data_IF_888710197344
#
_entry.id   IF_888710197344
#
_cell.length_a   1.000
_cell.length_b   1.000
_cell.length_c   1.000
_cell.angle_alpha   90.00
_cell.angle_beta   90.00
_cell.angle_gamma   90.00
#
_symmetry.space_group_name_H-M   'P 1'
#
loop_
_entity.id
_entity.type
_entity.pdbx_description
1 polymer ?
#
# COMPACT_ATOMS: atom_id res chain seq x y z
N UNK A 1 -14.32 15.32 8.16
CA UNK A 1 -14.75 14.50 7.24
C UNK A 1 -14.11 14.46 6.10
N UNK A 2 -12.78 13.13 5.32
CA UNK A 2 -12.33 13.07 4.70
C UNK A 2 -13.16 13.05 3.23
N UNK A 3 -12.87 13.81 2.32
CA UNK A 3 -13.22 13.51 0.94
C UNK A 3 -12.87 12.07 0.48
N UNK A 4 -13.39 10.67 0.92
CA UNK A 4 -12.88 9.53 0.52
C UNK A 4 -12.55 9.35 -1.00
N UNK A 5 -11.84 7.82 -1.43
CA UNK A 5 -11.51 8.13 -2.92
C UNK A 5 -12.76 7.24 -3.72
N UNK A 6 -12.76 7.60 -4.83
CA UNK A 6 -13.66 7.38 -5.46
C UNK A 6 -13.40 5.86 -5.87
N UNK A 7 -14.25 4.98 -6.65
CA UNK A 7 -14.36 3.49 -6.68
C UNK A 7 -13.52 3.06 -7.63
N UNK A 8 -13.24 4.02 -8.84
CA UNK A 8 -11.84 3.75 -9.76
C UNK A 8 -10.68 4.20 -8.89
N UNK A 9 -10.56 4.67 -7.92
CA UNK A 9 -9.44 4.89 -7.22
C UNK A 9 -9.29 4.09 -6.08
N UNK A 10 -10.41 2.90 -5.62
CA UNK A 10 -9.89 2.41 -5.02
C UNK A 10 -9.65 0.77 -5.65
N UNK A 11 -9.79 1.07 -6.84
CA UNK A 11 -10.00 -0.41 -7.74
C UNK A 11 -8.45 0.00 -8.01
N UNK A 12 -8.05 1.08 -8.71
CA UNK A 12 -6.27 1.29 -9.02
C UNK A 12 -5.34 1.33 -7.62
N UNK A 13 -5.57 1.30 -6.55
CA UNK A 13 -4.90 1.00 -5.45
C UNK A 13 -4.59 -0.05 -4.74
N UNK A 14 -5.93 -1.11 -5.01
CA UNK A 14 -6.08 -2.30 -5.08
C UNK A 14 -5.11 -2.99 -5.79
N UNK A 15 -4.77 -3.04 -7.28
CA UNK A 15 -4.75 -3.80 -8.18
C UNK A 15 -2.94 -3.27 -8.02
N UNK A 16 -2.40 -1.89 -7.57
CA UNK A 16 -1.17 -1.51 -7.62
C UNK A 16 -0.51 -2.57 -6.54
N UNK A 17 -1.74 -2.38 -5.16
CA UNK A 17 -1.34 -3.44 -4.08
C UNK A 17 -1.36 -5.34 -3.91
N UNK A 18 -2.25 -5.68 -5.03
CA UNK A 18 -1.39 -6.64 -5.55
C UNK A 18 -0.66 -7.45 -6.68
N UNK A 19 0.06 -6.27 -7.51
CA UNK A 19 1.27 -6.55 -8.07
C UNK A 19 2.61 -5.93 -7.15
N UNK A 20 2.29 -5.40 -5.72
CA UNK A 20 3.43 -4.60 -4.54
C UNK A 20 3.54 -6.40 -3.88
N UNK A 21 2.01 -6.78 -3.47
CA UNK A 21 2.45 -8.24 -2.52
C UNK A 21 2.60 -9.63 -3.53
N UNK A 22 2.59 -9.68 -4.41
CA UNK A 22 3.14 -10.65 -5.73
C UNK A 22 4.73 -10.03 -5.82
N UNK A 23 5.72 -9.19 -5.02
CA UNK A 23 6.81 -8.82 -6.08
C UNK A 23 6.61 -9.19 -7.51
N UNK A 24 5.90 -8.59 -7.84
CA UNK A 24 6.19 -8.26 -9.77
C UNK A 24 5.97 -6.86 -10.13
N UNK A 25 5.66 -6.14 -8.85
CA UNK A 25 5.47 -4.36 -9.70
C UNK A 25 4.88 -4.61 -11.07
N UNK A 26 4.47 -4.81 -11.55
CA UNK A 26 3.82 -4.55 -13.32
C UNK A 26 4.96 -5.67 -13.71
N UNK A 27 5.52 -6.07 -13.49
CA UNK A 27 6.66 -6.91 -14.56
C UNK A 27 6.49 -8.44 -14.27
N UNK A 28 5.98 -9.03 -14.93
CA UNK A 28 5.49 -10.72 -15.02
C UNK A 28 7.06 -11.52 -15.48
N UNK A 29 8.38 -10.35 -15.50
CA UNK A 29 9.51 -11.31 -16.38
C UNK A 29 10.57 -11.40 -15.76
N UNK A 30 10.49 -10.66 -14.56
CA UNK A 30 11.90 -10.65 -13.76
C UNK A 30 12.41 -11.32 -12.72
N UNK A 31 11.17 -11.76 -12.75
CA UNK A 31 12.06 -13.42 -11.30
C UNK A 31 12.66 -14.08 -12.26
N UNK A 32 13.13 -14.00 -13.28
CA UNK A 32 13.94 -15.45 -14.22
C UNK A 32 14.97 -14.97 -14.63
N UNK A 33 15.31 -13.02 -14.68
CA UNK A 33 16.76 -12.61 -15.63
C UNK A 33 17.25 -11.85 -14.29
N UNK A 34 16.54 -11.37 -13.03
CA UNK A 34 17.47 -10.43 -12.25
C UNK A 34 17.22 -11.22 -10.91
N UNK A 35 18.84 -10.84 -10.24
CA UNK A 35 19.53 -11.20 -9.16
C UNK A 35 18.60 -10.72 -8.16
N UNK A 36 18.05 -10.09 -7.75
CA UNK A 36 17.52 -8.71 -6.92
C UNK A 36 16.03 -9.46 -6.07
N UNK A 37 16.26 -10.60 -5.46
CA UNK A 37 15.21 -10.42 -4.34
C UNK A 37 14.17 -8.89 -3.76
N UNK A 38 13.75 -8.21 -4.52
CA UNK A 38 13.45 -6.71 -4.15
C UNK A 38 12.34 -6.60 -3.08
N UNK A 39 11.67 -8.19 -2.73
CA UNK A 39 10.71 -8.67 -1.45
C UNK A 39 11.56 -8.76 -0.45
N UNK A 40 12.54 -8.84 0.23
CA UNK A 40 13.19 -9.00 1.18
C UNK A 40 13.26 -7.08 1.67
N UNK A 41 12.92 -6.36 1.05
CA UNK A 41 13.04 -5.16 1.30
C UNK A 41 11.50 -4.68 2.10
N UNK A 42 10.61 -5.44 1.38
CA UNK A 42 8.97 -4.95 1.66
C UNK A 42 8.54 -5.88 2.93
N UNK A 43 9.40 -7.24 2.90
CA UNK A 43 9.32 -8.44 4.17
C UNK A 43 9.80 -8.12 5.59
N UNK A 44 10.99 -6.66 5.53
CA UNK A 44 11.43 -6.60 6.92
C UNK A 44 10.40 -5.47 7.20
N UNK A 45 10.34 -5.29 8.63
CA UNK A 45 10.01 -3.75 8.94
C UNK A 45 10.99 -2.60 8.74
N UNK A 46 10.48 -1.53 7.99
CA UNK A 46 10.67 -0.46 7.15
C UNK A 46 9.83 0.34 6.74
N UNK A 47 10.77 1.74 6.37
CA UNK A 47 10.27 2.79 5.49
C UNK A 47 9.72 2.38 4.00
N UNK A 48 10.68 1.40 3.95
CA UNK A 48 10.71 1.00 1.95
C UNK A 48 8.69 1.20 1.84
N UNK A 49 8.04 0.49 2.19
CA UNK A 49 6.38 0.24 1.87
C UNK A 49 5.83 1.72 2.02
N UNK A 50 6.20 2.48 3.01
CA UNK A 50 5.40 3.69 2.94
C UNK A 50 5.97 4.72 2.17
N UNK A 51 7.18 4.77 2.11
CA UNK A 51 8.11 5.29 0.67
C UNK A 51 7.48 4.91 -0.69
N UNK A 52 7.29 3.71 -0.76
CA UNK A 52 6.65 3.63 -2.04
C UNK A 52 4.64 3.77 -2.37
N UNK A 53 4.65 4.02 -1.09
CA UNK A 53 2.89 4.34 -1.84
C UNK A 53 2.80 5.71 -1.09
N UNK A 54 3.91 6.44 -1.17
CA UNK A 54 4.11 7.87 -0.86
C UNK A 54 4.54 8.11 -2.07
N UNK A 55 5.15 7.94 -2.75
CA UNK A 55 5.69 8.23 -4.29
C UNK A 55 4.51 7.52 -5.35
N UNK A 56 3.64 6.85 -5.16
CA UNK A 56 2.42 6.57 -5.94
C UNK A 56 1.20 7.50 -5.00
N UNK A 57 1.35 8.26 -4.22
CA UNK A 57 -0.11 8.82 -3.55
C UNK A 57 0.52 10.59 -4.55
N UNK A 58 1.66 10.88 -4.28
CA UNK A 58 2.35 12.64 -5.18
C UNK A 58 1.74 12.09 -6.23
N UNK A 59 2.23 10.66 -7.23
CA UNK A 59 1.67 11.01 -8.62
C UNK A 59 0.50 10.53 -8.76
N UNK A 60 -0.34 9.94 -8.36
CA UNK A 60 -1.76 10.44 -8.69
C UNK A 60 -2.55 11.51 -8.08
N UNK A 61 -1.88 12.29 -6.94
CA UNK A 61 -2.12 14.10 -6.62
C UNK A 61 -1.42 14.43 -8.24
N UNK A 62 -1.01 14.53 -8.89
CA UNK A 62 -0.01 14.83 -9.98
C UNK A 62 -1.46 14.60 -10.86
N UNK A 63 -1.82 13.28 -10.94
CA UNK A 63 -3.17 12.65 -12.62
C UNK A 63 -3.94 13.78 -12.07
N UNK A 64 -4.62 13.74 -10.80
CA UNK A 64 -5.86 14.57 -10.13
C UNK A 64 -5.49 15.93 -10.48
N UNK A 65 -4.85 16.78 -10.23
CA UNK A 65 -4.26 18.34 -10.96
C UNK A 65 -4.25 18.45 -12.12
N UNK A 66 -3.85 17.11 -13.14
CA UNK A 66 -3.25 17.43 -14.78
C UNK A 66 -1.82 18.33 -14.23
N UNK A 67 -1.37 17.96 -13.13
CA UNK A 67 -0.11 17.94 -13.31
C UNK A 67 1.28 17.14 -13.88
N UNK A 68 2.56 17.42 -14.22
CA UNK A 68 3.19 16.40 -15.16
C UNK A 68 4.04 15.49 -14.16
N UNK A 69 3.43 14.13 -14.30
CA UNK A 69 4.28 13.19 -13.16
C UNK A 69 5.05 12.05 -14.39
N UNK A 70 5.16 12.19 -16.02
CA UNK A 70 5.99 11.68 -16.60
C UNK A 70 5.22 10.59 -17.10
N UNK A 71 5.95 9.28 -18.10
CA UNK A 71 5.18 8.34 -18.99
C UNK A 71 4.45 7.10 -17.83
N UNK A 72 3.34 7.07 -18.28
CA UNK A 72 2.93 5.26 -17.18
C UNK A 72 2.11 5.49 -15.99
N UNK A 73 1.64 6.66 -15.70
CA UNK A 73 0.69 6.83 -14.77
C UNK A 73 1.12 6.41 -13.21
N UNK A 74 0.74 6.56 -11.77
CA UNK A 74 1.30 6.84 -10.85
C UNK A 74 1.85 5.09 -10.05
N UNK A 75 0.99 4.44 -10.99
CA UNK A 75 1.25 2.86 -10.55
C UNK A 75 3.17 2.62 -11.03
N UNK A 76 3.12 3.11 -12.57
CA UNK A 76 4.22 2.84 -12.74
C UNK A 76 5.83 3.38 -12.61
N UNK A 77 5.06 4.70 -12.13
CA UNK A 77 6.16 6.08 -11.36
C UNK A 77 6.63 5.45 -10.28
N UNK A 78 5.77 4.68 -9.24
CA UNK A 78 5.96 4.15 -7.98
C UNK A 78 6.85 3.10 -7.75
N UNK A 79 6.36 1.88 -9.16
CA UNK A 79 7.40 0.76 -9.14
C UNK A 79 8.71 1.24 -10.06
N UNK A 80 8.80 1.93 -10.93
CA UNK A 80 10.06 2.60 -11.44
C UNK A 80 10.99 3.07 -10.14
N UNK A 81 10.73 3.89 -9.31
CA UNK A 81 10.92 4.63 -8.24
C UNK A 81 12.08 3.55 -6.87
N UNK A 82 10.82 2.34 -7.21
CA UNK A 82 11.06 1.34 -6.05
C UNK A 82 12.75 -0.04 -7.03
N UNK A 83 12.53 0.02 -7.97
CA UNK A 83 13.30 -0.35 -8.88
C UNK A 83 14.69 0.07 -8.81
N UNK A 84 14.61 1.68 -8.96
CA UNK A 84 16.08 2.19 -9.34
C UNK A 84 16.58 2.29 -7.64
N UNK A 85 15.71 1.81 -6.52
CA UNK A 85 17.03 2.17 -5.30
C UNK A 85 17.44 0.69 -4.80
N UNK A 86 17.72 -0.48 -5.96
CA UNK A 86 18.08 -1.60 -6.51
C UNK A 86 18.71 -1.62 -7.92
N UNK A 87 18.08 -0.62 -8.41
CA UNK A 87 19.31 -0.84 -10.00
C UNK A 87 19.43 0.43 -10.71
N UNK A 88 20.56 0.49 -10.23
CA UNK A 88 21.54 1.46 -10.53
C UNK A 88 21.54 2.34 -11.79
N UNK A 89 20.76 1.51 -13.24
CA UNK A 89 20.78 2.29 -14.79
C UNK A 89 18.85 2.15 -14.63
N UNK A 90 18.04 2.61 -13.78
CA UNK A 90 17.31 2.73 -13.58
C UNK A 90 16.87 4.06 -13.49
N UNK A 91 16.44 4.85 -14.59
CA UNK A 91 16.07 5.96 -14.68
C UNK A 91 14.57 6.66 -14.60
N UNK A 92 13.95 7.33 -13.81
CA UNK A 92 12.75 8.19 -13.33
C UNK A 92 12.75 9.51 -14.17
N UNK A 93 12.15 10.09 -14.91
CA UNK A 93 11.55 11.43 -15.46
C UNK A 93 10.23 11.80 -15.16
N UNK A 94 9.72 12.75 -14.43
CA UNK A 94 11.13 13.42 -13.88
C UNK A 94 11.11 12.88 -12.56
N UNK A 95 12.46 12.75 -11.78
CA UNK A 95 12.81 12.48 -10.78
C UNK A 95 12.30 12.48 -9.25
N UNK A 96 12.08 11.54 -8.51
CA UNK A 96 11.56 11.33 -7.36
C UNK A 96 12.16 12.46 -6.51
N UNK A 97 11.79 13.39 -6.40
CA UNK A 97 12.15 14.41 -4.92
C UNK A 97 11.69 13.56 -3.79
N UNK A 98 12.91 14.23 -2.35
CA UNK A 98 12.51 14.12 -1.34
C UNK A 98 11.48 14.30 -0.63
N UNK A 99 10.67 15.15 -0.99
CA UNK A 99 9.15 15.04 -0.39
C UNK A 99 8.21 14.05 -1.15
N UNK A 100 8.44 13.46 -2.11
CA UNK A 100 7.66 12.79 -2.70
C UNK A 100 7.73 11.04 -1.68
N UNK A 101 8.84 11.38 -0.72
CA UNK A 101 9.39 9.97 0.12
C UNK A 101 8.28 9.73 1.16
N UNK A 102 7.53 10.91 1.34
CA UNK A 102 6.25 11.18 2.76
C UNK A 102 4.94 11.65 2.50
N UNK A 103 4.04 11.03 3.48
CA UNK A 103 2.94 11.72 3.09
C UNK A 103 3.15 13.67 3.38
N UNK A 104 2.34 13.69 2.47
CA UNK A 104 2.44 15.62 2.25
C UNK A 104 1.62 15.65 0.60
N UNK A 105 0.90 15.04 -0.22
CA UNK A 105 0.20 15.47 -1.64
C UNK A 105 -0.62 16.18 -1.56
N UNK A 106 -1.04 16.81 -0.38
CA UNK A 106 -2.23 17.75 -0.49
C UNK A 106 -3.27 17.11 -0.71
N UNK A 107 -3.49 15.69 -1.22
CA UNK A 107 -4.81 15.51 -1.26
C UNK A 107 -5.22 14.18 0.28
N UNK A 108 -6.20 14.49 0.55
CA UNK A 108 -5.87 14.02 2.34
C UNK A 108 -6.18 12.02 2.02
N UNK A 109 -6.88 11.92 0.79
CA UNK A 109 -7.36 10.45 1.14
C UNK A 109 -5.81 9.63 1.00
N UNK A 110 -5.14 10.38 0.18
CA UNK A 110 -3.68 9.39 -0.50
C UNK A 110 -3.00 9.88 0.39
N UNK A 111 -2.85 10.93 1.20
CA UNK A 111 -1.91 11.13 2.49
C UNK A 111 -2.38 9.87 3.40
N UNK A 112 -3.06 9.74 3.68
CA UNK A 112 -3.57 8.59 4.54
C UNK A 112 -3.15 6.98 3.96
N UNK A 113 -3.49 6.98 2.76
CA UNK A 113 -2.91 5.79 2.30
C UNK A 113 -1.65 5.22 2.38
N UNK A 114 -0.72 6.85 2.12
CA UNK A 114 0.89 6.72 2.93
C UNK A 114 1.18 6.99 3.92
N UNK A 115 0.13 7.06 4.52
CA UNK A 115 0.56 7.03 6.44
C UNK A 115 0.19 5.62 6.60
N UNK A 116 -0.74 5.08 6.33
CA UNK A 116 -1.55 3.52 6.91
C UNK A 116 0.21 2.99 6.19
N UNK A 117 0.32 3.02 5.19
CA UNK A 117 1.15 1.86 4.37
C UNK A 117 2.26 2.17 5.08
N UNK A 118 2.89 3.52 5.62
CA UNK A 118 4.11 3.38 6.27
C UNK A 118 4.09 2.90 7.87
N UNK A 119 2.81 3.01 8.49
CA UNK A 119 2.61 2.54 9.87
C UNK A 119 2.78 0.87 9.46
N UNK A 120 1.92 0.06 8.75
CA UNK A 120 1.95 -1.48 8.20
C UNK A 120 3.70 -1.19 7.68
N UNK A 121 3.91 -1.35 6.94
CA UNK A 121 5.71 -1.37 6.50
C UNK A 121 6.37 -1.14 7.82
N UNK A 122 6.75 -0.35 8.83
CA UNK A 122 7.14 -0.09 10.15
C UNK A 122 6.60 -0.85 11.57
N UNK A 123 6.05 -1.87 11.01
CA UNK A 123 5.32 -2.58 11.89
C UNK A 123 4.52 -1.88 12.99
N UNK A 124 4.59 -0.61 12.71
CA UNK A 124 3.65 0.22 13.81
C UNK A 124 2.08 0.21 13.23
N UNK A 125 1.54 -0.64 13.29
CA UNK A 125 -0.09 -0.83 12.66
C UNK A 125 -0.66 -0.54 14.59
N UNK A 126 -2.12 0.36 14.51
CA UNK A 126 -2.68 0.13 15.66
C UNK A 126 -1.55 -0.59 16.95
N UNK A 127 -1.06 -0.03 17.33
CA UNK A 127 -0.23 -0.82 18.64
C UNK A 127 -1.08 -1.14 19.53
N UNK A 128 -2.18 -0.92 19.52
CA UNK A 128 -2.94 -1.26 21.12
C UNK A 128 -3.65 -2.61 20.25
N UNK A 129 -3.96 -2.97 19.06
CA UNK A 129 -4.14 -4.03 19.00
C UNK A 129 -3.06 -5.37 18.40
N UNK A 130 -1.99 -4.69 17.94
CA UNK A 130 -0.89 -5.37 17.24
C UNK A 130 0.52 -5.42 17.77
N UNK A 131 1.09 -4.97 18.80
CA UNK A 131 1.99 -4.79 19.57
C UNK A 131 2.65 -6.10 20.09
N UNK A 132 3.88 -6.51 19.69
CA UNK A 132 4.47 -7.66 19.99
C UNK A 132 4.09 -8.92 18.86
N UNK A 133 3.43 -8.58 17.49
CA UNK A 133 2.99 -9.41 16.85
C UNK A 133 3.90 -9.14 15.49
N UNK A 134 4.63 -9.80 14.57
CA UNK A 134 5.09 -10.05 13.54
C UNK A 134 3.88 -10.33 12.27
N UNK A 135 3.83 -9.12 11.72
CA UNK A 135 2.97 -9.39 10.83
C UNK A 135 3.34 -8.72 9.18
N UNK A 136 4.40 -7.87 9.50
CA UNK A 136 4.42 -7.72 8.48
C UNK A 136 5.45 -8.35 7.28
N UNK A 137 5.93 -8.95 7.19
CA UNK A 137 6.47 -9.79 6.32
C UNK A 137 5.12 -10.89 6.18
N UNK A 138 4.59 -10.91 6.74
CA UNK A 138 3.40 -12.20 6.39
C UNK A 138 2.20 -11.15 5.58
N UNK A 139 1.77 -10.22 5.83
CA UNK A 139 1.08 -9.12 4.93
C UNK A 139 1.59 -8.47 3.41
N UNK A 140 2.94 -8.31 3.74
CA UNK A 140 3.62 -7.97 2.32
C UNK A 140 4.03 -8.91 1.17
N UNK A 141 5.08 -10.24 1.71
CA UNK A 141 5.46 -10.96 0.46
C UNK A 141 5.60 -12.50 1.25
N UNK A 142 5.49 -12.80 2.59
CA UNK A 142 5.85 -14.27 3.19
C UNK A 142 5.38 -15.49 2.47
N UNK A 143 4.41 -15.58 1.53
CA UNK A 143 3.49 -16.69 1.05
C UNK A 143 2.64 -16.99 -0.14
N UNK A 144 2.76 -18.25 -0.38
CA UNK A 144 1.82 -18.08 -1.35
C UNK A 144 0.19 -17.33 -1.33
N UNK A 145 -0.03 -16.34 -2.32
CA UNK A 145 -1.10 -15.55 -1.81
C UNK A 145 -1.02 -14.02 -1.48
N UNK A 146 0.36 -13.70 -0.85
CA UNK A 146 0.78 -12.96 -0.92
C UNK A 146 0.28 -11.40 -1.52
N UNK A 147 -0.04 -11.45 -2.48
CA UNK A 147 -0.79 -10.26 -3.33
C UNK A 147 -1.74 -10.22 -3.21
N UNK A 148 -3.06 -10.98 -2.88
CA UNK A 148 -4.56 -11.37 -2.80
C UNK A 148 -4.95 -10.60 -1.20
N UNK A 149 -3.71 -11.39 -0.49
CA UNK A 149 -3.95 -10.71 0.95
C UNK A 149 -3.04 -9.24 1.07
N UNK A 150 -2.36 -8.26 0.68
CA UNK A 150 -2.37 -7.32 0.42
C UNK A 150 -2.63 -6.42 0.08
N UNK A 151 -3.61 -6.76 -1.25
CA UNK A 151 -4.96 -5.90 -2.01
C UNK A 151 -5.96 -5.69 -1.19
N UNK A 152 -6.40 -7.26 -0.41
CA UNK A 152 -7.71 -7.30 0.79
C UNK A 152 -7.52 -6.13 1.83
N UNK A 153 -6.31 -5.88 2.24
CA UNK A 153 -5.85 -4.84 3.67
C UNK A 153 -6.16 -3.81 3.24
N UNK A 154 -5.45 -3.22 1.83
CA UNK A 154 -5.76 -1.89 1.15
C UNK A 154 -6.96 -1.65 1.08
N UNK A 155 -7.93 -2.96 0.72
CA UNK A 155 -9.28 -2.94 0.15
C UNK A 155 -10.02 -2.24 1.24
N UNK A 156 -9.81 -3.20 2.64
CA UNK A 156 -10.87 -2.54 3.83
C UNK A 156 -10.39 -0.87 4.14
N UNK A 157 -9.21 -0.76 4.37
CA UNK A 157 -8.71 0.56 4.38
C UNK A 157 -9.03 1.46 3.70
N UNK A 158 -9.44 1.29 2.40
CA UNK A 158 -10.13 2.16 1.30
C UNK A 158 -11.32 2.49 1.60
N UNK A 159 -12.27 1.12 2.15
CA UNK A 159 -13.49 1.00 1.61
C UNK A 159 -13.87 1.91 3.19
N UNK A 160 -13.18 1.15 4.18
CA UNK A 160 -13.63 2.20 5.59
C UNK A 160 -13.40 3.48 5.43
N UNK A 161 -12.56 4.04 5.16
CA UNK A 161 -12.25 5.60 4.80
C UNK A 161 -13.33 5.90 4.03
N UNK A 162 -14.10 5.56 2.55
CA UNK A 162 -14.52 5.96 2.06
C UNK A 162 -15.98 5.87 2.38
N UNK A 163 -16.29 5.11 3.34
CA UNK A 163 -17.48 4.88 3.98
C UNK A 163 -17.67 5.75 5.22
N UNK A 164 -17.03 5.87 5.83
CA UNK A 164 -16.64 6.69 7.23
C UNK A 164 -16.32 8.19 6.89
N UNK A 165 -15.05 8.54 6.06
CA UNK A 165 -14.41 9.41 6.16
C UNK A 165 -13.47 9.95 6.90
N UNK A 166 -13.22 8.37 8.02
CA UNK A 166 -12.69 9.05 9.44
C UNK A 166 -11.18 7.78 8.74
N UNK A 167 -9.98 7.94 8.70
CA UNK A 167 -8.85 7.50 8.93
C UNK A 167 -8.32 6.29 10.10
N UNK A 168 -8.97 6.81 10.90
CA UNK A 168 -8.72 5.82 12.50
C UNK A 168 -9.24 4.91 12.88
N UNK A 169 -10.50 5.32 12.11
CA UNK A 169 -11.56 3.96 12.28
C UNK A 169 -11.23 2.97 10.87
N UNK A 170 -10.63 3.17 9.65
CA UNK A 170 -10.18 2.30 8.72
C UNK A 170 -8.58 1.93 9.14
N UNK A 171 -7.70 2.58 9.99
CA UNK A 171 -6.81 2.26 10.10
C UNK A 171 -6.62 1.27 11.61
N UNK A 172 -8.15 1.42 12.34
CA UNK A 172 -8.65 -0.09 13.38
C UNK A 172 -9.06 -1.21 12.53
N UNK A 173 -9.97 -0.93 11.89
CA UNK A 173 -10.82 -1.95 11.00
C UNK A 173 -9.80 -2.81 10.44
N UNK A 174 -8.82 -1.82 9.77
CA UNK A 174 -8.11 -2.90 8.88
C UNK A 174 -7.10 -3.73 9.80
N UNK A 175 -6.44 -3.16 11.01
CA UNK A 175 -5.66 -3.69 12.02
C UNK A 175 -6.51 -4.96 12.50
N UNK A 176 -7.47 -5.13 12.61
CA UNK A 176 -8.41 -6.36 13.42
C UNK A 176 -8.49 -7.30 12.31
N UNK A 177 -8.31 -6.94 11.06
CA UNK A 177 -8.30 -7.62 10.06
C UNK A 177 -6.58 -8.15 10.21
N UNK A 178 -5.81 -7.53 9.53
CA UNK A 178 -4.30 -8.07 10.05
C UNK A 178 -4.01 -9.24 11.12
N UNK A 179 -4.78 -8.65 12.42
CA UNK A 179 -4.68 -9.39 13.60
C UNK A 179 -5.29 -10.79 13.61
N UNK A 180 -6.50 -10.93 12.90
CA UNK A 180 -7.09 -12.40 12.49
C UNK A 180 -6.71 -13.18 11.58
N UNK A 181 -4.99 -12.83 10.64
CA UNK A 181 -4.12 -13.47 10.01
C UNK A 181 -3.02 -13.59 10.54
N UNK A 182 -2.40 -13.55 11.89
CA UNK A 182 -1.46 -13.53 13.04
C UNK A 182 -1.71 -13.95 14.71
N UNK A 183 -3.33 -14.25 14.43
CA UNK A 183 -3.91 -14.30 15.52
C UNK A 183 -4.90 -15.42 15.90
N UNK A 184 -4.63 -16.91 15.70
CA UNK A 184 -6.02 -17.91 15.43
C UNK A 184 -6.55 -17.55 16.42
N UNK A 185 -6.68 -16.87 17.96
CA UNK A 185 -7.47 -17.08 18.65
C UNK A 185 -8.27 -15.84 18.66
N UNK A 186 -7.90 -14.74 17.72
CA UNK A 186 -8.50 -13.87 17.58
C UNK A 186 -10.26 -13.93 16.75
N UNK A 187 -11.04 -13.36 16.89
CA UNK A 187 -12.22 -12.91 16.11
C UNK A 187 -12.59 -11.32 16.09
N UNK A 188 -12.23 -11.05 15.04
CA UNK A 188 -12.96 -9.57 14.39
C UNK A 188 -14.19 -9.42 15.11
N UNK A 189 -14.76 -8.22 16.39
CA UNK A 189 -15.66 -7.92 16.52
C UNK A 189 -15.74 -6.31 16.57
N UNK A 190 -16.60 -5.79 15.89
CA UNK A 190 -17.86 -6.69 15.32
C UNK A 190 -17.38 -7.25 13.73
N UNK A 191 -17.81 -8.34 13.55
CA UNK A 191 -17.09 -8.81 11.76
C UNK A 191 -17.09 -7.92 10.90
N UNK A 192 -16.24 -7.79 10.02
CA UNK A 192 -16.01 -7.27 8.80
C UNK A 192 -17.24 -7.20 7.93
N UNK A 193 -18.11 -6.07 7.40
CA UNK A 193 -18.90 -6.33 6.66
C UNK A 193 -18.54 -6.32 5.11
N UNK A 194 -19.60 -6.75 4.16
CA UNK A 194 -19.55 -7.03 2.88
C UNK A 194 -18.79 -5.50 2.50
N UNK A 195 -19.64 -4.33 2.73
CA UNK A 195 -18.58 -2.94 2.11
C UNK A 195 -17.52 -2.90 2.38
N UNK A 196 -17.07 -3.45 3.43
CA UNK A 196 -15.68 -3.01 3.97
C UNK A 196 -14.60 -4.46 3.43
N UNK A 197 -14.81 -5.46 2.77
CA UNK A 197 -14.48 -6.38 2.24
C UNK A 197 -14.50 -6.51 0.59
N UNK A 198 -15.03 -5.66 0.00
CA UNK A 198 -15.69 -6.08 -1.44
C UNK A 198 -14.41 -5.46 -2.18
N UNK A 199 -14.10 -6.32 -3.04
CA UNK A 199 -13.49 -6.34 -4.52
C UNK A 199 -14.13 -5.20 -5.60
N UNK A 200 -14.37 -3.89 -5.07
CA UNK A 200 -14.74 -3.33 -6.19
C UNK A 200 -13.81 -3.30 -7.30
N UNK A 201 -14.35 -2.80 -8.60
CA UNK A 201 -13.86 -2.64 -9.91
C UNK A 201 -13.99 -1.54 -10.77
#
# INVERSE_FOLDING_TARGET
MIAGPSQEDCGRLRFFAFYVGNGTLFLPLERGYDRVDYLDALARPGPALGQLFSVYAHARAAELSGAPLGSGGADLRAARWFRSTFRPAQTIEPPVSAAELAPGCGVPWLDAVARFAAALGEGRLAPELLAGREYVSLVTCGGTGAGSTFELIMAIFTNVLALTGDEAAAVRRTAQHVRSLVDDDYEVEPELTEDETVLRL
#
